data_IF_037546080965
#
_entry.id   IF_037546080965
#
_cell.length_a   1.000
_cell.length_b   1.000
_cell.length_c   1.000
_cell.angle_alpha   90.00
_cell.angle_beta   90.00
_cell.angle_gamma   90.00
#
_symmetry.space_group_name_H-M   'P 1'
#
loop_
_entity.id
_entity.type
_entity.pdbx_description
1 polymer ?
#
# COMPACT_ATOMS: atom_id res chain seq x y z
N UNK A 1 33.30 24.80 -9.59
CA UNK A 1 31.80 24.12 -9.73
C UNK A 1 32.07 23.78 -8.79
N UNK A 2 30.86 23.90 -7.84
CA UNK A 2 30.54 23.09 -6.50
C UNK A 2 30.19 21.78 -6.33
N UNK A 3 30.95 20.62 -6.22
CA UNK A 3 30.49 19.09 -6.26
C UNK A 3 28.87 19.23 -6.30
N UNK A 4 28.46 17.93 -7.43
CA UNK A 4 27.07 17.74 -7.67
C UNK A 4 26.32 17.46 -5.34
N UNK A 5 25.32 17.87 -5.51
CA UNK A 5 24.58 17.67 -4.41
C UNK A 5 24.32 16.31 -4.67
N UNK A 6 24.70 15.16 -3.23
CA UNK A 6 24.24 13.44 -3.63
C UNK A 6 23.15 13.64 -3.79
N UNK A 7 22.65 12.48 -4.85
CA UNK A 7 21.53 12.25 -5.57
C UNK A 7 20.90 11.64 -4.29
N UNK A 8 19.46 12.16 -3.78
CA UNK A 8 18.63 11.91 -3.22
C UNK A 8 18.60 10.35 -2.61
N UNK A 9 19.42 9.57 -3.53
CA UNK A 9 18.94 8.16 -3.88
C UNK A 9 20.32 7.55 -2.78
N UNK A 10 21.19 8.09 -2.75
CA UNK A 10 22.34 7.70 -1.49
C UNK A 10 22.49 8.48 -0.19
N UNK A 11 20.70 9.31 -0.05
CA UNK A 11 20.83 10.01 1.55
C UNK A 11 20.92 8.81 2.24
N UNK A 12 21.92 9.11 3.80
CA UNK A 12 21.97 7.80 4.46
C UNK A 12 20.76 7.97 5.14
N UNK A 13 19.94 8.63 5.81
CA UNK A 13 18.55 8.28 6.00
C UNK A 13 17.84 7.42 5.08
N UNK A 14 17.31 7.78 3.60
CA UNK A 14 16.88 6.71 2.59
C UNK A 14 17.92 5.22 2.61
N UNK A 15 18.35 5.05 2.80
CA UNK A 15 19.54 4.12 2.84
C UNK A 15 19.09 2.90 4.17
N UNK A 16 18.73 3.93 5.08
CA UNK A 16 18.85 3.01 6.10
C UNK A 16 17.19 2.57 6.37
N UNK A 17 16.17 3.23 5.97
CA UNK A 17 15.08 2.77 5.78
C UNK A 17 15.19 1.54 4.42
N UNK A 18 15.37 1.90 3.86
CA UNK A 18 15.29 0.74 2.70
C UNK A 18 16.43 -0.96 2.96
N UNK A 19 17.61 -0.58 4.28
CA UNK A 19 17.63 -1.87 4.70
C UNK A 19 17.19 -2.09 5.73
N UNK A 20 15.66 -1.59 6.74
CA UNK A 20 15.48 -1.45 7.97
C UNK A 20 13.47 -2.55 7.21
N UNK A 21 14.17 -2.81 6.06
CA UNK A 21 13.27 -3.61 4.86
C UNK A 21 13.44 -4.94 5.12
N UNK A 22 14.76 -5.52 5.16
CA UNK A 22 15.76 -6.75 5.31
C UNK A 22 15.26 -7.91 6.20
N UNK A 23 14.96 -7.23 7.41
CA UNK A 23 14.82 -8.16 8.53
C UNK A 23 13.03 -8.63 8.41
N UNK A 24 12.06 -7.85 8.03
CA UNK A 24 10.90 -8.52 7.09
C UNK A 24 10.89 -9.03 6.02
N UNK A 25 11.53 -9.08 5.22
CA UNK A 25 12.32 -9.62 3.91
C UNK A 25 12.71 -11.48 4.42
N UNK A 26 13.81 -11.17 5.29
CA UNK A 26 14.27 -12.33 6.08
C UNK A 26 13.21 -13.38 6.52
N UNK A 27 12.13 -12.39 7.88
CA UNK A 27 11.45 -13.40 8.52
C UNK A 27 10.14 -13.96 7.39
N UNK A 28 10.00 -13.39 6.25
CA UNK A 28 8.67 -13.93 5.66
C UNK A 28 8.86 -15.78 5.45
N UNK A 29 9.67 -15.72 5.21
CA UNK A 29 9.63 -17.73 5.25
C UNK A 29 9.56 -18.30 6.31
N UNK A 30 9.71 -17.91 7.17
CA UNK A 30 9.81 -18.17 8.64
C UNK A 30 8.41 -17.96 9.15
N UNK A 31 7.64 -16.82 8.87
CA UNK A 31 6.39 -16.36 9.09
C UNK A 31 5.31 -17.32 8.95
N UNK A 32 5.34 -18.18 7.64
CA UNK A 32 4.73 -19.69 7.49
C UNK A 32 4.48 -20.63 8.43
N UNK A 33 5.67 -20.64 9.13
CA UNK A 33 5.96 -21.86 10.62
C UNK A 33 6.02 -21.23 11.91
N UNK A 34 5.87 -19.89 12.10
CA UNK A 34 5.90 -19.46 13.17
C UNK A 34 4.94 -17.97 13.66
N UNK A 35 4.23 -17.66 13.13
CA UNK A 35 2.93 -16.68 12.48
C UNK A 35 2.17 -17.12 12.06
N UNK A 36 0.57 -17.11 12.74
CA UNK A 36 -0.31 -17.03 12.50
C UNK A 36 -0.81 -16.74 11.34
N UNK A 37 -0.65 -15.24 10.53
CA UNK A 37 -1.58 -14.81 10.15
C UNK A 37 0.42 -14.17 9.11
N UNK A 38 0.96 -15.32 8.35
CA UNK A 38 2.17 -14.90 7.17
C UNK A 38 1.59 -13.75 5.93
N UNK A 39 0.58 -13.73 5.89
CA UNK A 39 0.03 -12.92 5.09
C UNK A 39 -0.18 -11.53 5.65
N UNK A 40 0.22 -11.14 6.81
CA UNK A 40 0.40 -9.84 7.20
C UNK A 40 1.91 -9.14 7.57
N UNK A 41 3.07 -10.31 7.22
CA UNK A 41 4.13 -9.92 7.10
C UNK A 41 4.31 -9.65 5.86
N UNK A 42 4.11 -10.16 5.21
CA UNK A 42 3.45 -10.18 3.37
C UNK A 42 3.13 -8.59 3.05
N UNK A 43 2.30 -8.04 3.30
CA UNK A 43 1.53 -7.24 3.46
C UNK A 43 2.62 -6.06 3.94
N UNK A 44 2.76 -6.23 4.73
CA UNK A 44 3.79 -5.09 5.74
C UNK A 44 5.39 -4.85 4.66
N UNK A 45 6.04 -5.95 4.50
CA UNK A 45 7.09 -6.28 3.12
C UNK A 45 6.89 -5.39 2.32
N UNK A 46 5.13 -6.09 1.37
CA UNK A 46 5.75 -5.51 -0.19
C UNK A 46 5.31 -3.93 -0.14
N UNK A 47 4.17 -3.70 0.80
CA UNK A 47 3.84 -2.08 1.09
C UNK A 47 4.98 -0.94 1.45
N UNK A 48 6.31 -1.56 2.18
CA UNK A 48 7.39 -0.79 2.26
C UNK A 48 7.70 0.16 1.77
N UNK A 49 7.79 -0.27 -0.48
CA UNK A 49 7.49 1.03 -0.98
C UNK A 49 7.64 2.37 -0.76
N UNK A 50 5.66 2.17 -0.07
CA UNK A 50 5.36 3.69 0.26
C UNK A 50 5.86 4.36 1.34
N UNK A 51 6.83 3.88 2.44
CA UNK A 51 7.58 5.08 3.26
C UNK A 51 8.80 5.33 2.68
N UNK A 52 9.33 4.47 1.66
CA UNK A 52 10.84 4.62 0.83
C UNK A 52 10.31 5.60 0.01
N UNK A 53 9.05 5.32 -0.81
CA UNK A 53 9.08 6.57 -2.03
C UNK A 53 8.74 7.56 -1.67
N UNK A 54 8.12 8.08 -0.75
CA UNK A 54 7.99 9.34 0.44
C UNK A 54 8.86 9.91 0.70
N UNK A 55 10.13 9.31 1.09
CA UNK A 55 11.51 9.70 1.75
C UNK A 55 12.33 9.89 0.67
N UNK A 56 12.44 9.41 -0.73
CA UNK A 56 12.89 9.48 -1.51
C UNK A 56 12.08 10.99 -2.24
N UNK A 57 11.44 11.58 -1.96
CA UNK A 57 10.65 12.62 -2.52
C UNK A 57 10.88 14.44 -1.53
N UNK A 58 10.60 13.54 -0.56
CA UNK A 58 10.64 15.10 0.75
C UNK A 58 11.61 14.41 2.01
N UNK A 59 12.42 14.68 2.82
CA UNK A 59 12.82 14.41 4.29
C UNK A 59 11.87 14.22 5.14
N UNK A 60 10.56 14.78 5.05
CA UNK A 60 9.72 14.69 5.94
C UNK A 60 8.98 15.02 5.57
N UNK A 61 8.07 13.67 4.95
CA UNK A 61 6.53 13.42 4.43
C UNK A 61 5.61 13.55 5.60
N UNK A 62 4.55 13.85 5.35
CA UNK A 62 3.58 14.15 6.15
C UNK A 62 2.74 12.69 6.74
N UNK A 63 3.08 12.23 8.32
CA UNK A 63 3.33 10.85 8.65
C UNK A 63 1.63 10.21 8.40
N UNK A 64 1.02 10.82 8.97
CA UNK A 64 -0.81 10.42 8.85
C UNK A 64 -1.49 9.77 7.55
N UNK A 65 -1.20 11.03 6.54
CA UNK A 65 -1.64 10.54 5.19
C UNK A 65 -0.58 9.46 4.95
N UNK A 66 0.54 9.42 5.19
CA UNK A 66 1.68 7.99 5.10
C UNK A 66 1.42 6.67 5.47
N UNK A 67 0.78 6.91 6.96
CA UNK A 67 0.59 5.58 7.28
C UNK A 67 -0.86 4.85 6.88
N UNK A 68 -1.87 5.73 6.73
CA UNK A 68 -2.93 5.26 6.21
C UNK A 68 -2.97 4.75 4.34
N UNK A 69 -1.97 5.30 3.92
CA UNK A 69 -1.77 4.95 2.60
C UNK A 69 -0.93 3.52 2.95
N UNK A 70 -0.38 3.05 3.69
CA UNK A 70 0.67 2.10 4.08
C UNK A 70 -0.21 1.12 4.69
N UNK A 71 -0.84 1.32 5.51
CA UNK A 71 -2.25 0.49 5.98
C UNK A 71 -3.12 -0.12 4.47
N UNK A 72 -3.79 0.71 4.02
CA UNK A 72 -4.41 0.48 3.05
C UNK A 72 -3.91 -0.43 1.78
N UNK A 73 -2.58 -0.62 1.82
CA UNK A 73 -1.82 -1.33 1.05
C UNK A 73 -1.80 -2.69 1.76
N UNK A 74 -1.48 -2.68 3.21
CA UNK A 74 -1.39 -4.07 3.75
C UNK A 74 -2.36 -4.47 4.02
N UNK A 75 -4.09 -3.65 3.96
CA UNK A 75 -5.61 -4.41 3.93
C UNK A 75 -5.26 -5.25 2.47
N UNK A 76 -5.70 -4.30 1.55
CA UNK A 76 -5.27 -4.69 0.56
C UNK A 76 -4.52 -6.45 0.25
N UNK A 77 -3.59 -6.26 0.69
CA UNK A 77 -2.46 -7.28 0.30
C UNK A 77 -2.83 -8.68 1.21
N UNK A 78 -3.47 -8.18 2.00
CA UNK A 78 -4.20 -8.93 3.17
C UNK A 78 -5.47 -9.94 2.41
N UNK A 79 -6.29 -8.96 1.96
CA UNK A 79 -7.42 -8.70 0.88
C UNK A 79 -7.35 -10.39 -0.56
N UNK A 80 -6.02 -9.92 -1.30
CA UNK A 80 -5.76 -10.61 -2.49
C UNK A 80 -4.61 -11.70 -2.50
N UNK A 81 -3.90 -11.75 -1.00
CA UNK A 81 -2.80 -13.16 -1.12
C UNK A 81 -3.95 -14.01 -0.31
N UNK A 82 -4.95 -13.60 0.95
CA UNK A 82 -5.70 -14.35 1.43
C UNK A 82 -6.74 -14.94 0.14
N UNK A 83 -7.16 -14.79 -1.04
CA UNK A 83 -8.10 -15.29 -1.96
C UNK A 83 -6.77 -16.00 -2.75
N UNK A 84 -5.43 -15.86 -2.95
CA UNK A 84 -4.64 -16.79 -3.69
C UNK A 84 -4.58 -17.68 -2.95
N UNK A 85 -4.31 -17.80 -1.57
CA UNK A 85 -3.79 -18.59 -1.19
C UNK A 85 -4.94 -20.14 0.06
N UNK A 86 -5.96 -19.39 -1.16
CA UNK A 86 -7.54 -20.32 -0.44
C UNK A 86 -7.19 -21.71 -0.87
N UNK A 87 -6.72 -22.19 -2.24
CA UNK A 87 -6.64 -23.71 -2.83
C UNK A 87 -5.44 -24.38 -2.17
N UNK A 88 -4.20 -23.63 -1.30
CA UNK A 88 -3.61 -24.63 -0.75
C UNK A 88 -3.47 -24.59 0.99
N UNK A 89 -4.76 -24.04 1.34
CA UNK A 89 -4.62 -24.33 2.55
C UNK A 89 -5.28 -25.55 2.95
N UNK A 90 -5.55 -26.76 2.74
CA UNK A 90 -5.23 -28.31 2.88
C UNK A 90 -3.97 -28.91 3.10
N UNK A 91 -3.34 -28.73 2.17
CA UNK A 91 -1.96 -28.41 1.99
C UNK A 91 -0.96 -27.91 2.98
N UNK A 92 -1.11 -26.63 3.61
CA UNK A 92 -0.47 -26.23 4.35
C UNK A 92 -0.81 -26.43 5.94
N UNK A 93 -2.30 -27.24 5.81
CA UNK A 93 -2.59 -27.90 7.10
C UNK A 93 -2.29 -28.85 7.38
N UNK A 94 -1.58 -29.87 6.37
CA UNK A 94 -1.46 -31.08 6.29
C UNK A 94 0.19 -31.23 6.71
N UNK A 95 0.77 -29.83 6.12
CA UNK A 95 2.36 -29.88 5.97
C UNK A 95 2.88 -28.79 7.35
N UNK A 96 1.42 -28.51 8.21
CA UNK A 96 1.63 -27.44 9.12
C UNK A 96 2.25 -26.31 9.34
N UNK A 97 1.72 -25.77 8.55
CA UNK A 97 1.89 -24.09 8.06
C UNK A 97 0.78 -23.33 8.11
N UNK A 98 1.43 -22.33 8.60
CA UNK A 98 -0.04 -21.48 8.90
C UNK A 98 -0.02 -21.13 7.45
N UNK A 99 -1.66 -20.15 7.83
CA UNK A 99 -2.13 -19.57 6.55
C UNK A 99 -3.27 -18.60 6.48
N UNK A 100 -3.57 -17.61 5.81
CA UNK A 100 -4.78 -16.75 6.40
C UNK A 100 -5.81 -17.27 6.43
N UNK A 101 -6.23 -18.23 5.33
CA UNK A 101 -7.61 -19.41 5.27
C UNK A 101 -7.75 -19.80 6.13
N UNK A 102 -6.64 -20.58 6.97
CA UNK A 102 -6.53 -21.44 7.89
C UNK A 102 -7.34 -20.44 9.17
N UNK A 103 -6.37 -19.52 9.67
CA UNK A 103 -6.85 -18.88 10.83
C UNK A 103 -7.98 -18.54 10.57
N UNK A 104 -8.61 -18.12 9.10
CA UNK A 104 -9.64 -17.14 8.85
C UNK A 104 -10.65 -18.07 8.66
N UNK A 105 -10.67 -19.16 8.46
CA UNK A 105 -11.99 -20.29 8.96
C UNK A 105 -12.84 -20.69 9.82
N UNK A 106 -13.93 -20.34 10.10
CA UNK A 106 -15.12 -20.43 8.63
C UNK A 106 -15.44 -18.86 8.25
N UNK A 107 -14.71 -18.11 8.76
CA UNK A 107 -15.36 -16.73 8.53
C UNK A 107 -14.61 -15.94 7.35
N UNK A 108 -14.11 -17.17 6.42
CA UNK A 108 -13.18 -16.23 5.62
C UNK A 108 -13.86 -15.21 4.43
N UNK A 109 -14.95 -14.99 4.13
CA UNK A 109 -15.21 -14.13 3.23
C UNK A 109 -16.09 -12.98 4.11
N UNK A 110 -16.25 -12.72 5.19
CA UNK A 110 -16.57 -12.16 5.90
C UNK A 110 -15.44 -10.91 6.16
N UNK A 111 -14.16 -12.06 6.65
CA UNK A 111 -12.72 -11.33 6.91
C UNK A 111 -12.61 -10.68 5.32
N UNK A 112 -12.67 -10.94 4.46
CA UNK A 112 -12.57 -10.28 3.38
C UNK A 112 -13.16 -8.92 2.66
N UNK A 113 -14.14 -8.92 3.04
CA UNK A 113 -15.00 -7.80 3.05
C UNK A 113 -14.41 -7.02 4.31
N UNK A 114 -13.79 -7.58 5.40
CA UNK A 114 -13.24 -6.41 6.33
C UNK A 114 -11.93 -5.41 6.04
N UNK A 115 -11.29 -6.19 5.26
CA UNK A 115 -9.88 -6.16 4.54
C UNK A 115 -10.35 -4.88 3.24
N UNK A 116 -11.06 -4.99 2.74
CA UNK A 116 -11.87 -4.37 1.36
C UNK A 116 -12.35 -3.42 2.04
N UNK A 117 -12.88 -3.20 3.07
CA UNK A 117 -13.40 -2.12 4.15
C UNK A 117 -12.76 -1.31 4.80
N UNK A 118 -11.56 -1.95 5.16
CA UNK A 118 -10.26 -0.85 5.68
C UNK A 118 -9.55 -0.65 4.81
N UNK A 119 -9.45 -0.77 3.65
CA UNK A 119 -9.00 -0.19 2.33
C UNK A 119 -9.06 0.85 2.06
N UNK A 120 -10.69 0.33 1.37
CA UNK A 120 -11.22 2.12 0.91
C UNK A 120 -11.70 3.05 2.20
N UNK A 121 -11.69 2.57 3.50
CA UNK A 121 -11.92 3.72 5.07
C UNK A 121 -10.54 4.15 4.82
N UNK A 122 -9.19 3.42 4.85
CA UNK A 122 -7.65 4.34 4.45
C UNK A 122 -8.03 5.27 3.10
N UNK A 123 -7.90 4.60 1.77
CA UNK A 123 -7.81 5.51 1.55
C UNK A 123 -8.95 6.80 0.95
N UNK A 124 -9.81 6.61 2.26
CA UNK A 124 -10.72 8.10 2.44
C UNK A 124 -10.28 8.62 3.17
N UNK A 125 -9.45 8.38 4.19
CA UNK A 125 -8.75 9.18 5.16
C UNK A 125 -7.28 9.66 4.73
N UNK A 126 -6.98 9.01 3.75
CA UNK A 126 -5.25 9.93 2.63
C UNK A 126 -6.27 10.81 2.16
N UNK A 127 -7.18 10.55 0.93
CA UNK A 127 -7.81 11.92 0.73
C UNK A 127 -8.06 13.10 1.55
N UNK A 128 -9.01 12.75 2.60
CA UNK A 128 -9.51 14.02 3.58
C UNK A 128 -7.85 14.61 4.36
N UNK A 129 -6.64 13.53 4.79
CA UNK A 129 -5.39 14.46 5.37
C UNK A 129 -5.03 15.20 4.46
N UNK A 130 -4.60 14.51 3.18
CA UNK A 130 -4.14 15.41 1.88
C UNK A 130 -4.42 16.06 1.40
N UNK A 131 -6.20 16.26 1.88
CA UNK A 131 -6.62 17.51 0.80
C UNK A 131 -6.77 17.25 -0.54
N UNK A 132 -7.25 15.88 -1.02
CA UNK A 132 -6.61 15.69 -2.17
C UNK A 132 -8.15 16.17 -2.69
N UNK A 133 -8.04 16.48 -4.24
CA UNK A 133 -9.61 16.79 -5.26
C UNK A 133 -10.90 16.28 -4.98
N UNK A 134 -11.98 16.65 -5.00
CA UNK A 134 -13.16 15.65 -4.92
C UNK A 134 -13.20 14.55 -6.23
N UNK A 135 -12.70 14.62 -7.05
CA UNK A 135 -12.65 13.30 -7.89
C UNK A 135 -11.84 12.23 -7.43
N UNK A 136 -11.06 12.39 -6.53
CA UNK A 136 -10.19 11.24 -6.05
C UNK A 136 -11.41 10.87 -5.01
N UNK A 137 -12.39 10.66 -3.94
CA UNK A 137 -13.47 10.17 -3.69
C UNK A 137 -14.33 9.64 -4.38
N UNK A 138 -14.72 10.25 -5.30
CA UNK A 138 -15.68 9.75 -6.76
C UNK A 138 -14.83 7.98 -7.00
N UNK A 139 -13.39 8.19 -7.24
CA UNK A 139 -12.26 7.02 -7.51
C UNK A 139 -12.48 6.22 -6.44
N UNK A 140 -12.34 6.39 -4.96
CA UNK A 140 -12.53 5.78 -4.54
C UNK A 140 -13.86 4.84 -3.76
N UNK A 141 -14.74 5.45 -4.56
CA UNK A 141 -16.34 4.57 -4.31
C UNK A 141 -16.38 3.89 -5.76
N UNK A 142 -15.29 4.41 -6.74
CA UNK A 142 -15.48 3.03 -7.58
C UNK A 142 -14.53 1.69 -6.96
N UNK A 143 -13.51 2.56 -6.45
CA UNK A 143 -12.62 0.99 -5.93
C UNK A 143 -13.63 0.30 -5.11
N UNK A 144 -14.54 0.64 -3.98
CA UNK A 144 -15.32 -0.05 -3.33
C UNK A 144 -15.99 -1.05 -4.07
N UNK A 145 -16.77 -0.56 -4.95
CA UNK A 145 -17.33 -0.75 -6.15
C UNK A 145 -16.85 -2.24 -6.45
N UNK A 146 -15.92 -1.74 -7.27
CA UNK A 146 -14.98 -2.84 -7.87
C UNK A 146 -14.90 -4.18 -7.08
N UNK A 147 -13.96 -3.57 -5.45
CA UNK A 147 -13.61 -4.68 -4.82
C UNK A 147 -14.83 -5.95 -4.23
N UNK A 148 -16.30 -5.11 -4.30
CA UNK A 148 -17.55 -5.50 -4.05
C UNK A 148 -17.84 -6.68 -4.79
N UNK A 149 -17.54 -5.88 -6.48
CA UNK A 149 -18.09 -6.85 -7.46
C UNK A 149 -16.98 -8.56 -6.99
N UNK A 150 -15.79 -7.93 -7.48
CA UNK A 150 -14.29 -8.86 -7.53
C UNK A 150 -14.69 -10.02 -6.21
N UNK A 151 -15.51 -9.56 -4.80
CA UNK A 151 -15.42 -10.25 -3.82
C UNK A 151 -16.61 -11.33 -4.02
N UNK A 152 -18.24 -10.57 -4.54
CA UNK A 152 -19.08 -11.41 -5.30
C UNK A 152 -18.97 -12.59 -5.76
N UNK A 153 -18.47 -12.05 -7.07
CA UNK A 153 -18.09 -12.88 -8.01
C UNK A 153 -16.99 -14.19 -8.13
N UNK A 154 -15.94 -13.96 -6.59
CA UNK A 154 -15.13 -15.12 -6.42
C UNK A 154 -15.66 -16.05 -5.67
N UNK A 155 -15.47 -17.32 -6.84
CA UNK A 155 -16.06 -18.71 -5.88
C UNK A 155 -14.73 -19.05 -5.14
N UNK A 156 -14.65 -19.36 -4.20
CA UNK A 156 -13.23 -19.62 -2.64
C UNK A 156 -12.77 -21.20 -2.64
N UNK A 157 -14.16 -22.00 -3.30
CA UNK A 157 -13.85 -23.27 -3.28
C UNK A 157 -13.31 -23.69 -4.72
N UNK A 158 -12.84 -22.55 -5.47
CA UNK A 158 -12.75 -23.32 -7.17
C UNK A 158 -11.56 -22.35 -7.14
N UNK A 159 -10.65 -23.22 -7.41
CA UNK A 159 -9.12 -22.83 -7.53
C UNK A 159 -8.53 -21.90 -8.76
N UNK A 160 -8.93 -22.50 -9.62
CA UNK A 160 -9.35 -21.44 -11.11
C UNK A 160 -9.85 -19.95 -10.96
N UNK A 161 -11.34 -19.88 -10.09
CA UNK A 161 -11.49 -18.51 -9.53
C UNK A 161 -10.75 -17.88 -8.58
N UNK A 162 -10.24 -18.35 -8.25
CA UNK A 162 -9.13 -18.05 -6.62
C UNK A 162 -7.83 -17.05 -7.84
N UNK A 163 -6.96 -18.08 -8.51
CA UNK A 163 -6.21 -17.60 -9.60
C UNK A 163 -6.70 -16.36 -10.48
N UNK A 164 -8.05 -16.74 -10.88
CA UNK A 164 -8.07 -15.67 -11.62
C UNK A 164 -8.28 -14.39 -10.90
N UNK A 165 -8.83 -14.25 -10.08
CA UNK A 165 -8.94 -13.35 -9.31
C UNK A 165 -7.83 -12.42 -8.17
N UNK A 166 -7.27 -13.29 -8.18
CA UNK A 166 -5.69 -12.71 -7.95
C UNK A 166 -4.80 -11.82 -9.06
N UNK A 167 -5.04 -13.05 -10.07
CA UNK A 167 -4.85 -12.05 -11.23
C UNK A 167 -5.66 -11.03 -11.77
N UNK A 168 -6.69 -10.69 -11.67
CA UNK A 168 -7.00 -9.64 -12.26
C UNK A 168 -6.68 -8.27 -10.83
N UNK A 169 -5.94 -8.86 -9.38
CA UNK A 169 -5.65 -7.54 -8.15
C UNK A 169 -4.76 -6.85 -9.04
N UNK A 170 -3.98 -7.15 -10.21
CA UNK A 170 -2.48 -6.12 -11.01
C UNK A 170 -3.45 -5.19 -11.55
N UNK A 171 -5.13 -4.99 -12.12
CA UNK A 171 -5.55 -3.75 -12.47
C UNK A 171 -6.49 -3.14 -11.71
N UNK A 172 -6.96 -3.51 -10.24
CA UNK A 172 -7.26 -2.83 -9.01
C UNK A 172 -5.97 -1.84 -8.60
N UNK A 173 -4.37 -2.17 -8.77
CA UNK A 173 -3.50 -1.50 -8.55
C UNK A 173 -3.13 -0.38 -9.12
N UNK A 174 -3.37 -1.02 -10.50
CA UNK A 174 -3.15 0.16 -12.03
C UNK A 174 -4.48 1.39 -11.32
N UNK A 175 -5.67 0.63 -10.80
CA UNK A 175 -6.91 1.76 -11.18
C UNK A 175 -6.21 2.42 -9.81
N UNK A 176 -6.11 1.94 -8.23
CA UNK A 176 -5.67 2.46 -7.14
C UNK A 176 -4.50 3.67 -7.44
N UNK A 177 -3.65 3.24 -8.45
CA UNK A 177 -2.70 4.32 -8.82
C UNK A 177 -3.20 5.68 -9.35
N UNK A 178 -4.13 5.63 -10.47
CA UNK A 178 -4.86 6.24 -11.64
C UNK A 178 -5.91 7.39 -10.79
N UNK A 179 -6.12 6.45 -9.33
CA UNK A 179 -7.07 7.23 -8.40
C UNK A 179 -6.29 8.19 -7.50
N UNK A 180 -5.17 8.35 -7.26
CA UNK A 180 -3.83 8.80 -6.35
C UNK A 180 -3.60 9.62 -7.19
N UNK A 181 -3.05 9.42 -8.73
CA UNK A 181 -2.69 10.61 -9.47
C UNK A 181 -3.95 11.56 -9.66
N UNK A 182 -5.12 10.92 -10.20
CA UNK A 182 -6.49 11.90 -10.29
C UNK A 182 -6.44 13.19 -9.10
N UNK A 183 -6.65 12.49 -7.88
CA UNK A 183 -6.70 13.03 -6.63
C UNK A 183 -5.70 13.96 -6.59
N UNK A 184 -4.60 14.06 -7.00
CA UNK A 184 -3.23 15.42 -6.87
C UNK A 184 -3.34 16.14 -8.17
N UNK A 185 -3.22 15.60 -9.14
CA UNK A 185 -2.77 16.73 -10.65
C UNK A 185 -4.28 17.75 -11.05
N UNK A 186 -5.44 16.89 -10.21
CA UNK A 186 -6.80 17.63 -10.75
C UNK A 186 -6.83 19.02 -9.54
N UNK A 187 -6.00 18.91 -8.41
CA UNK A 187 -5.93 20.25 -7.88
C UNK A 187 -5.29 21.58 -8.29
N UNK A 188 -5.95 22.47 -8.61
CA UNK A 188 -5.63 23.71 -8.70
C UNK A 188 -4.33 23.94 -8.62
N UNK A 189 -3.67 24.77 -9.77
CA UNK A 189 -2.33 25.04 -9.74
C UNK A 189 -1.62 25.61 -8.21
N UNK A 190 -2.05 26.47 -7.70
CA UNK A 190 -2.07 27.25 -6.02
C UNK A 190 -2.28 26.33 -5.14
N UNK A 191 -2.82 25.01 -5.21
CA UNK A 191 -3.12 24.17 -3.83
C UNK A 191 -1.64 22.99 -4.36
N UNK A 192 -1.78 22.82 -5.55
CA UNK A 192 -0.32 21.69 -6.17
C UNK A 192 1.05 22.88 -5.78
N UNK A 193 1.02 24.10 -5.81
CA UNK A 193 1.96 24.65 -5.12
C UNK A 193 2.42 25.19 -4.01
N UNK A 194 1.61 24.78 -3.22
CA UNK A 194 1.17 24.78 -1.43
C UNK A 194 1.65 23.09 -1.11
N UNK A 195 1.45 22.05 -2.15
CA UNK A 195 2.26 20.79 -1.39
C UNK A 195 3.25 20.07 -1.88
N UNK A 196 4.01 21.16 -2.78
CA UNK A 196 5.31 20.89 -3.20
C UNK A 196 6.45 20.95 -1.95
N UNK A 197 7.33 20.50 -2.04
CA UNK A 197 8.03 20.80 -0.66
C UNK A 197 8.95 22.00 -1.27
N UNK A 198 8.72 23.19 0.03
CA UNK A 198 9.33 24.50 -0.32
C UNK A 198 11.04 24.03 -1.11
N UNK A 199 10.95 23.90 -2.39
CA UNK A 199 12.32 23.96 -2.93
C UNK A 199 13.28 25.36 -2.38
N UNK A 200 14.32 24.75 -1.88
CA UNK A 200 15.59 26.01 -1.06
C UNK A 200 15.41 27.61 -1.95
N UNK A 201 14.48 28.14 -0.95
CA UNK A 201 14.46 29.96 -1.60
C UNK A 201 16.64 30.11 -1.54
N UNK A 202 16.76 30.40 -2.50
CA UNK A 202 18.44 30.51 -2.75
C UNK A 202 18.80 31.95 -1.52
N UNK A 203 20.02 31.43 -0.86
CA UNK A 203 20.48 32.30 0.11
C UNK A 203 20.10 33.48 -0.63
N UNK A 204 19.53 34.71 0.33
CA UNK A 204 19.66 35.83 0.34
C UNK A 204 20.97 36.67 0.57
N UNK A 205 21.30 37.41 -0.66
CA UNK A 205 23.30 37.62 -0.80
C UNK A 205 22.28 38.85 -0.17
N UNK A 206 23.65 38.08 1.33
CA UNK A 206 24.06 39.70 2.15
C UNK A 206 24.59 40.66 0.94
N UNK A 207 23.96 41.90 1.14
CA UNK A 207 24.25 43.44 0.09
C UNK A 207 25.68 43.15 0.69
N UNK A 208 27.10 43.11 0.88
CA UNK A 208 28.04 43.84 1.47
C UNK A 208 28.13 44.94 1.06
N UNK A 209 27.66 45.93 2.14
CA UNK A 209 27.78 47.61 1.87
C UNK A 209 29.71 47.68 3.02
#
# INVERSE_FOLDING_TARGET
>A
LPPPSPSPVFSSPLLLWALASLPLVALYPLAKRAFPLPQLVLGLTFNWGVPLGALATTPHPPVPPLLLLYGAGVAWTLLYDTIYAQPDAQGDARAGMHSAPLLLAPHTRAWLHTFAGLQVAAMLGVGWLAALHPAYYGGVAGLAALLALQLRTTDLESPHSCARTFRHSQYVALYIWGVLLAGVYLLPEEQQQKQRPQEQAPPLEEEEE
#
